data_IF_455316830205
#
_entry.id   IF_455316830205
#
_cell.length_a   1.000
_cell.length_b   1.000
_cell.length_c   1.000
_cell.angle_alpha   90.00
_cell.angle_beta   90.00
_cell.angle_gamma   90.00
#
_symmetry.space_group_name_H-M   'P 1'
#
loop_
_entity.id
_entity.type
_entity.pdbx_description
1 polymer ?
#
# COMPACT_ATOMS: atom_id res chain seq x y z
N UNK A 1 -9.62 25.13 -25.27
CA UNK A 1 -9.29 24.03 -26.23
C UNK A 1 -8.26 23.02 -25.61
N UNK A 2 -8.89 21.55 -25.14
CA UNK A 2 -8.18 20.89 -24.52
C UNK A 2 -7.62 19.46 -25.44
N UNK A 3 -6.65 19.91 -25.27
CA UNK A 3 -5.56 18.69 -26.43
C UNK A 3 -6.12 16.97 -26.27
N UNK A 4 -6.74 16.79 -27.21
CA UNK A 4 -7.33 15.42 -27.02
C UNK A 4 -6.64 13.84 -27.25
N UNK A 5 -4.67 14.68 -27.37
CA UNK A 5 -3.45 13.81 -27.93
C UNK A 5 -2.66 14.03 -26.05
N UNK A 6 -3.10 13.95 -24.79
CA UNK A 6 -2.41 13.52 -24.29
C UNK A 6 -2.39 11.76 -24.30
N UNK A 7 -1.58 11.63 -25.32
CA UNK A 7 -0.46 10.49 -24.77
C UNK A 7 0.14 10.03 -23.36
N UNK A 8 -0.65 9.37 -22.89
CA UNK A 8 -0.32 8.88 -21.11
C UNK A 8 0.78 7.72 -21.80
N UNK A 9 2.04 8.30 -21.42
CA UNK A 9 2.66 7.60 -21.37
C UNK A 9 2.81 5.90 -20.89
N UNK A 10 2.11 5.27 -21.64
CA UNK A 10 1.71 3.96 -20.70
C UNK A 10 3.42 3.36 -20.16
N UNK A 11 2.96 3.09 -18.08
CA UNK A 11 4.40 2.15 -17.68
C UNK A 11 5.26 1.28 -18.36
N UNK A 12 6.56 1.74 -18.90
CA UNK A 12 7.55 1.12 -19.06
C UNK A 12 6.77 -0.23 -18.98
N UNK A 13 6.81 -1.02 -17.27
CA UNK A 13 6.54 -2.48 -16.99
C UNK A 13 5.39 -3.21 -17.83
N UNK A 14 4.46 -2.52 -17.78
CA UNK A 14 3.81 -2.77 -18.33
C UNK A 14 3.92 -2.87 -19.81
N UNK A 15 4.72 -2.48 -20.59
CA UNK A 15 4.89 -2.13 -21.88
C UNK A 15 5.23 -3.96 -22.22
N UNK A 16 6.43 -3.75 -21.26
CA UNK A 16 7.80 -4.68 -21.36
C UNK A 16 6.49 -6.42 -21.27
N UNK A 17 6.17 -6.18 -20.11
CA UNK A 17 5.53 -7.83 -20.08
C UNK A 17 4.19 -7.81 -21.32
N UNK A 18 3.62 -6.79 -21.80
CA UNK A 18 2.68 -6.79 -22.92
C UNK A 18 3.63 -7.14 -23.89
N UNK A 19 5.01 -6.79 -24.24
CA UNK A 19 5.67 -7.32 -25.50
C UNK A 19 6.24 -8.62 -25.51
N UNK A 20 6.53 -9.00 -23.95
CA UNK A 20 6.98 -10.31 -23.76
C UNK A 20 6.19 -11.24 -23.92
N UNK A 21 4.96 -11.49 -23.59
CA UNK A 21 3.76 -12.15 -23.84
C UNK A 21 3.75 -12.02 -25.42
N UNK A 22 3.55 -11.03 -26.32
CA UNK A 22 3.21 -10.86 -27.87
C UNK A 22 4.45 -11.58 -28.64
N UNK A 23 5.73 -11.66 -28.02
CA UNK A 23 7.04 -12.09 -28.63
C UNK A 23 6.48 -13.75 -28.14
N UNK A 24 6.29 -14.47 -27.56
CA UNK A 24 5.94 -15.43 -27.10
C UNK A 24 5.33 -16.16 -28.15
N UNK A 25 4.50 -15.61 -29.10
CA UNK A 25 3.64 -16.21 -30.23
C UNK A 25 4.46 -15.73 -31.27
N UNK A 26 4.94 -16.29 -32.16
CA UNK A 26 5.61 -15.37 -33.15
C UNK A 26 5.19 -16.00 -35.00
N UNK A 27 5.13 -14.69 -35.49
CA UNK A 27 4.28 -14.50 -36.35
C UNK A 27 2.98 -14.28 -36.25
N UNK A 28 2.11 -14.48 -35.34
CA UNK A 28 0.95 -13.70 -34.92
C UNK A 28 0.71 -12.70 -34.94
N UNK A 29 -0.47 -12.24 -35.94
CA UNK A 29 -0.92 -11.04 -35.92
C UNK A 29 -1.24 -10.43 -34.85
N UNK A 30 -1.68 -9.26 -33.80
CA UNK A 30 -1.49 -8.69 -33.04
C UNK A 30 -3.05 -9.33 -32.50
N UNK A 31 -3.76 -8.81 -33.22
CA UNK A 31 -5.02 -8.54 -33.16
C UNK A 31 -6.05 -9.92 -33.29
N UNK A 32 -5.35 -10.81 -33.75
CA UNK A 32 -5.49 -11.73 -33.42
C UNK A 32 -5.28 -13.46 -32.83
N UNK A 33 -4.37 -11.98 -31.64
CA UNK A 33 -4.02 -13.44 -30.93
C UNK A 33 -4.45 -13.22 -29.56
N UNK A 34 -5.60 -14.56 -29.02
CA UNK A 34 -6.01 -14.77 -27.37
C UNK A 34 -4.58 -15.53 -26.49
N UNK A 35 -4.41 -15.31 -25.59
CA UNK A 35 -3.50 -16.01 -24.45
C UNK A 35 -4.72 -16.85 -23.13
N UNK A 36 -4.28 -17.64 -23.54
CA UNK A 36 -4.66 -18.54 -22.01
C UNK A 36 -3.87 -19.19 -20.99
N UNK A 37 -4.32 -18.49 -19.85
CA UNK A 37 -3.95 -19.13 -18.91
C UNK A 37 -4.46 -20.19 -18.33
N UNK A 38 -3.69 -21.63 -17.78
CA UNK A 38 -4.42 -22.19 -16.95
C UNK A 38 -3.32 -22.57 -15.85
N UNK A 39 -4.20 -22.48 -14.54
CA UNK A 39 -3.56 -22.25 -13.07
C UNK A 39 -4.05 -23.91 -12.77
N UNK A 40 -2.83 -24.75 -12.20
CA UNK A 40 -3.41 -25.86 -11.80
C UNK A 40 -3.15 -25.65 -10.36
N UNK A 41 -4.39 -26.32 -8.79
CA UNK A 41 -4.60 -26.24 -7.92
C UNK A 41 -4.11 -27.03 -7.15
N UNK A 42 -2.74 -27.55 -6.86
CA UNK A 42 -2.47 -29.04 -6.20
C UNK A 42 -3.00 -29.00 -4.92
N UNK A 43 -4.13 -29.89 -4.31
CA UNK A 43 -4.96 -30.08 -3.25
C UNK A 43 -6.07 -29.66 -3.36
N UNK A 44 -6.66 -28.38 -3.79
CA UNK A 44 -7.83 -28.81 -4.41
C UNK A 44 -8.24 -29.63 -5.72
N UNK A 45 -9.66 -30.28 -5.08
CA UNK A 45 -10.14 -31.25 -6.23
C UNK A 45 -11.76 -30.54 -6.72
N UNK A 46 -11.60 -30.97 -7.73
CA UNK A 46 -13.04 -30.20 -8.23
C UNK A 46 -13.52 -31.59 -8.49
N UNK A 47 -12.71 -33.22 -8.36
CA UNK A 47 -13.64 -34.34 -8.64
C UNK A 47 -12.72 -35.22 -8.07
N UNK A 48 -13.13 -36.70 -8.17
CA UNK A 48 -12.51 -37.60 -7.65
C UNK A 48 -11.01 -37.64 -7.84
N UNK A 49 -10.58 -37.19 -8.36
CA UNK A 49 -8.61 -36.89 -8.86
C UNK A 49 -8.50 -35.81 -10.17
N UNK A 50 -9.16 -35.11 -9.92
CA UNK A 50 -9.27 -33.89 -10.69
C UNK A 50 -8.88 -32.78 -9.92
N UNK A 51 -7.30 -32.45 -10.08
CA UNK A 51 -6.85 -31.14 -9.59
C UNK A 51 -7.69 -29.83 -10.61
N UNK A 52 -8.10 -28.81 -9.18
CA UNK A 52 -8.36 -27.58 -9.41
C UNK A 52 -8.49 -26.88 -10.51
N UNK A 53 -8.49 -26.24 -11.26
CA UNK A 53 -8.11 -25.45 -12.35
C UNK A 53 -8.62 -24.53 -12.71
N UNK A 54 -8.08 -23.13 -12.48
CA UNK A 54 -8.71 -21.95 -13.03
C UNK A 54 -8.30 -21.50 -14.37
N UNK A 55 -8.72 -21.21 -15.58
CA UNK A 55 -8.67 -20.94 -16.71
C UNK A 55 -9.12 -19.20 -16.86
N UNK A 56 -8.07 -18.73 -17.43
CA UNK A 56 -8.82 -17.25 -17.94
C UNK A 56 -8.10 -17.15 -19.24
N UNK A 57 -8.75 -16.73 -20.43
CA UNK A 57 -8.23 -16.13 -21.45
C UNK A 57 -8.55 -14.50 -21.92
N UNK A 58 -7.44 -14.08 -22.66
CA UNK A 58 -8.13 -12.73 -23.18
C UNK A 58 -7.24 -12.54 -24.29
N UNK A 59 -6.83 -10.85 -24.55
CA UNK A 59 -5.55 -10.59 -25.43
C UNK A 59 -4.79 -10.19 -24.37
N UNK A 60 -3.20 -10.26 -25.55
CA UNK A 60 -2.15 -10.30 -24.65
C UNK A 60 -2.32 -8.85 -23.55
N UNK A 61 -2.42 -7.73 -23.89
CA UNK A 61 -2.37 -6.28 -23.21
C UNK A 61 -3.16 -6.59 -21.97
N UNK A 62 -5.02 -7.06 -22.02
CA UNK A 62 -5.41 -7.58 -20.70
C UNK A 62 -4.83 -8.88 -19.81
N UNK A 63 -3.81 -9.39 -20.32
CA UNK A 63 -3.63 -10.25 -19.76
C UNK A 63 -2.24 -9.58 -19.15
N UNK A 64 -1.17 -9.21 -19.84
CA UNK A 64 -0.28 -8.13 -18.99
C UNK A 64 -0.60 -7.01 -18.12
N UNK A 65 -2.06 -6.52 -18.17
CA UNK A 65 -2.42 -5.82 -17.15
C UNK A 65 -3.18 -6.53 -15.82
N UNK A 66 -3.19 -7.74 -16.24
CA UNK A 66 -3.61 -8.57 -15.15
C UNK A 66 -2.25 -8.92 -13.83
N UNK A 67 -1.31 -9.07 -14.97
CA UNK A 67 -0.32 -9.82 -14.60
C UNK A 67 0.51 -8.84 -14.06
N UNK A 68 0.45 -7.35 -14.60
CA UNK A 68 0.94 -5.83 -13.82
C UNK A 68 0.41 -6.11 -12.83
N UNK A 69 -1.22 -5.86 -12.67
CA UNK A 69 -1.77 -5.36 -11.60
C UNK A 69 -1.59 -6.33 -10.42
N UNK A 70 -1.30 -8.00 -10.43
CA UNK A 70 -1.01 -8.75 -9.69
C UNK A 70 0.68 -8.58 -9.24
N UNK A 71 2.08 -8.03 -10.08
CA UNK A 71 2.83 -7.25 -9.55
C UNK A 71 3.13 -6.63 -8.75
N UNK A 72 2.32 -5.43 -8.75
CA UNK A 72 2.44 -3.81 -8.87
C UNK A 72 1.19 -3.60 -8.61
N UNK A 73 0.15 -3.91 -8.46
CA UNK A 73 -1.20 -2.88 -8.46
C UNK A 73 -1.72 -2.27 -9.32
N UNK A 74 -2.97 -1.82 -9.89
CA UNK A 74 -3.38 -1.58 -10.95
C UNK A 74 -2.86 -0.13 -11.28
N UNK A 75 -2.19 0.26 -12.35
CA UNK A 75 -1.73 1.20 -13.12
C UNK A 75 -2.44 2.64 -12.70
N UNK A 76 -3.75 3.00 -12.67
CA UNK A 76 -4.58 4.24 -12.65
C UNK A 76 -5.46 4.74 -11.66
N UNK A 77 -4.88 3.87 -10.46
CA UNK A 77 -5.17 4.50 -9.30
C UNK A 77 -4.38 5.25 -8.89
N UNK A 78 -4.87 6.64 -8.46
CA UNK A 78 -3.51 7.13 -7.48
C UNK A 78 -3.07 6.92 -6.07
N UNK A 79 -1.95 6.35 -6.26
CA UNK A 79 -1.12 5.87 -5.15
C UNK A 79 -1.66 6.87 -3.65
N UNK A 80 -2.62 5.62 -3.02
CA UNK A 80 -2.93 6.42 -1.46
C UNK A 80 -2.33 7.24 -1.38
N UNK A 81 -2.57 8.17 -0.81
CA UNK A 81 -1.90 9.42 0.07
C UNK A 81 -2.16 9.80 1.68
N UNK A 82 -1.61 9.95 2.37
CA UNK A 82 -2.02 10.64 4.03
C UNK A 82 -2.54 11.26 3.95
N UNK A 83 -3.56 11.47 4.80
CA UNK A 83 -4.25 12.55 5.28
C UNK A 83 -3.55 13.78 5.13
N UNK A 84 -2.03 13.73 5.81
CA UNK A 84 -1.47 15.32 6.19
C UNK A 84 -1.14 15.30 4.67
N UNK A 85 -0.43 14.40 3.17
CA UNK A 85 -0.27 15.16 2.00
C UNK A 85 -1.72 15.21 1.44
N UNK A 86 -3.03 15.22 1.83
CA UNK A 86 -4.15 15.53 0.89
C UNK A 86 -4.49 16.93 1.55
N UNK A 87 -4.24 17.10 2.62
CA UNK A 87 -4.52 18.43 2.96
C UNK A 87 -3.33 19.25 2.80
N UNK A 88 -1.94 19.17 2.52
CA UNK A 88 -0.87 19.77 2.17
C UNK A 88 -1.32 19.95 0.51
N UNK A 89 -1.92 19.15 -0.26
CA UNK A 89 -2.31 19.41 -1.79
C UNK A 89 -3.64 20.14 -2.00
N UNK A 90 -4.51 20.16 -1.46
CA UNK A 90 -5.03 21.40 -0.61
C UNK A 90 -4.87 22.70 -0.61
N UNK A 91 -4.33 22.59 0.54
CA UNK A 91 -3.64 23.86 0.61
C UNK A 91 -2.63 24.71 -0.18
N UNK A 92 -1.97 23.81 -0.93
CA UNK A 92 -1.73 24.06 -2.34
C UNK A 92 -2.22 24.92 -3.24
N UNK A 93 -3.56 24.41 -3.62
CA UNK A 93 -4.53 24.93 -4.33
C UNK A 93 -5.71 25.94 -3.74
N UNK A 94 -5.10 26.09 -2.41
CA UNK A 94 -5.50 27.16 -1.82
C UNK A 94 -7.70 26.91 -1.76
N UNK A 95 -7.90 25.46 -1.47
CA UNK A 95 -8.77 24.74 -0.71
C UNK A 95 -9.11 24.65 0.14
N UNK A 96 -9.56 25.21 1.23
CA UNK A 96 -9.65 25.04 2.63
C UNK A 96 -10.47 24.02 2.99
N UNK A 97 -11.83 24.00 2.20
CA UNK A 97 -12.61 23.15 2.28
C UNK A 97 -11.66 21.70 2.36
N UNK A 98 -11.32 21.48 1.38
CA UNK A 98 -10.66 19.91 1.04
C UNK A 98 -9.42 19.80 2.07
N UNK A 99 -8.86 20.56 2.51
CA UNK A 99 -8.08 20.71 3.23
C UNK A 99 -8.25 20.24 4.82
N UNK A 100 -9.66 20.91 5.13
CA UNK A 100 -10.06 20.73 6.68
C UNK A 100 -10.67 18.61 6.14
N UNK A 101 -11.28 18.74 5.17
CA UNK A 101 -11.85 17.72 4.97
C UNK A 101 -10.99 16.56 4.44
N UNK A 102 -9.94 16.48 4.24
CA UNK A 102 -8.81 15.61 4.26
C UNK A 102 -8.54 15.05 5.92
N UNK A 103 -8.16 16.37 6.56
CA UNK A 103 -7.63 16.12 8.10
C UNK A 103 -9.07 15.43 8.90
N UNK A 104 -9.86 15.71 8.84
CA UNK A 104 -11.42 15.12 9.42
C UNK A 104 -11.52 13.69 8.96
N UNK A 105 -11.35 13.64 7.89
CA UNK A 105 -11.57 12.23 7.12
C UNK A 105 -10.38 11.06 7.81
N UNK A 106 -8.97 11.77 7.92
CA UNK A 106 -8.44 11.01 8.08
C UNK A 106 -8.73 10.38 9.43
N UNK A 107 -8.81 11.31 10.62
CA UNK A 107 -9.56 11.40 11.77
C UNK A 107 -10.34 10.13 12.35
N UNK A 108 -11.13 10.74 11.16
CA UNK A 108 -12.65 9.71 11.77
C UNK A 108 -12.33 8.30 10.85
N UNK A 109 -11.61 8.18 9.97
CA UNK A 109 -11.62 6.84 9.12
C UNK A 109 -10.57 6.00 10.49
N UNK A 110 -9.37 6.49 11.71
CA UNK A 110 -8.87 5.60 12.36
C UNK A 110 -9.52 5.42 13.17
N UNK A 111 -10.46 6.50 13.77
CA UNK A 111 -11.74 5.96 15.06
C UNK A 111 -12.74 5.47 14.58
N UNK A 112 -12.97 5.00 13.86
CA UNK A 112 -13.79 4.02 12.99
C UNK A 112 -13.10 2.45 12.44
N UNK A 113 -11.90 2.57 12.86
CA UNK A 113 -11.08 1.07 12.93
C UNK A 113 -11.17 0.38 14.05
N UNK A 114 -11.89 -0.98 13.78
CA UNK A 114 -12.33 -1.95 14.76
C UNK A 114 -11.03 -2.01 15.83
N UNK A 115 -9.93 -2.02 15.51
CA UNK A 115 -8.74 -2.66 15.95
C UNK A 115 -8.08 -1.13 16.57
N UNK A 116 -8.76 0.26 16.92
CA UNK A 116 -8.35 1.22 17.05
C UNK A 116 -9.53 1.71 18.60
N UNK A 117 -8.85 1.47 19.83
CA UNK A 117 -7.81 2.17 20.16
C UNK A 117 -6.92 1.22 20.18
N UNK A 118 -5.53 2.08 20.01
CA UNK A 118 -4.40 1.07 20.06
C UNK A 118 -4.26 0.52 21.94
N UNK A 119 -3.38 -0.43 22.33
CA UNK A 119 -2.80 -1.51 23.31
C UNK A 119 -1.49 -1.34 23.78
N UNK A 120 -1.33 -1.36 25.19
CA UNK A 120 0.39 -1.92 25.60
C UNK A 120 0.23 -3.35 24.59
N UNK A 121 1.15 -3.78 24.29
CA UNK A 121 1.78 -4.81 23.45
C UNK A 121 1.57 -4.55 22.03
N UNK A 122 0.67 -3.91 21.20
CA UNK A 122 0.84 -3.96 20.10
C UNK A 122 1.95 -3.44 18.94
N UNK A 123 2.07 -4.08 18.29
CA UNK A 123 3.23 -3.70 17.23
C UNK A 123 2.91 -2.86 15.93
N UNK A 124 3.60 -1.17 15.66
CA UNK A 124 3.24 -1.07 14.68
C UNK A 124 3.72 -0.51 13.88
N UNK A 125 4.44 -1.22 12.54
CA UNK A 125 5.31 -1.19 11.25
C UNK A 125 4.96 -0.57 10.75
N UNK A 126 5.56 0.79 10.06
CA UNK A 126 5.71 1.63 9.38
C UNK A 126 6.64 1.34 7.86
N UNK A 127 6.03 1.42 6.93
CA UNK A 127 7.08 1.23 5.63
C UNK A 127 7.33 2.34 4.61
N UNK A 128 8.45 2.55 4.66
CA UNK A 128 8.72 4.12 3.94
C UNK A 128 9.46 3.60 2.48
N UNK A 129 8.38 4.27 1.13
CA UNK A 129 9.01 4.19 0.03
C UNK A 129 9.83 5.42 -0.08
N UNK A 130 11.00 4.73 -1.17
CA UNK A 130 12.07 5.33 -1.74
C UNK A 130 11.24 7.21 -1.76
N UNK A 131 12.51 7.94 -1.21
CA UNK A 131 11.89 9.41 -1.36
C UNK A 131 13.94 9.96 -1.77
N UNK A 132 13.64 10.34 -2.65
CA UNK A 132 14.28 11.73 -3.45
C UNK A 132 15.73 10.32 -3.54
N UNK A 133 17.03 10.69 -2.63
CA UNK A 133 17.96 9.72 -2.49
C UNK A 133 18.15 9.00 -0.82
N UNK A 134 16.74 8.84 -0.25
CA UNK A 134 16.77 8.06 0.81
C UNK A 134 16.19 6.76 0.22
N UNK A 135 17.01 5.17 0.40
CA UNK A 135 15.97 4.14 -0.38
C UNK A 135 15.19 3.48 0.99
N UNK A 136 13.91 3.22 0.02
CA UNK A 136 13.02 2.35 1.07
C UNK A 136 13.56 1.71 2.39
N UNK A 137 12.68 2.18 3.59
CA UNK A 137 13.56 1.25 4.67
C UNK A 137 12.24 1.29 5.52
N UNK A 138 12.42 0.62 6.86
CA UNK A 138 11.05 0.60 7.51
C UNK A 138 11.07 0.57 8.90
N UNK A 139 10.16 0.92 10.25
CA UNK A 139 10.26 1.42 11.11
C UNK A 139 9.60 0.11 12.01
N UNK A 140 9.65 -0.42 12.83
CA UNK A 140 8.92 -1.22 13.56
C UNK A 140 8.62 -0.98 15.71
N UNK A 141 7.93 0.02 15.60
CA UNK A 141 7.56 0.48 17.27
C UNK A 141 6.87 -0.67 18.19
N UNK A 142 6.45 -0.67 19.56
CA UNK A 142 6.22 -1.37 20.34
C UNK A 142 5.25 -0.19 21.00
N UNK A 143 4.03 -0.42 21.20
CA UNK A 143 2.80 0.93 21.86
C UNK A 143 3.24 0.34 23.27
N UNK A 144 3.84 1.03 24.16
CA UNK A 144 3.99 0.69 25.56
C UNK A 144 3.57 2.07 26.69
N UNK A 145 3.44 1.28 27.79
CA UNK A 145 2.97 2.55 28.91
C UNK A 145 3.72 3.63 28.70
N UNK A 146 3.44 4.68 29.18
CA UNK A 146 4.61 5.94 29.42
C UNK A 146 4.63 5.59 30.75
N UNK A 147 6.32 5.86 30.86
CA UNK A 147 6.62 5.25 32.16
C UNK A 147 5.89 6.85 33.23
N UNK A 148 6.13 7.55 32.86
CA UNK A 148 6.16 8.84 33.61
C UNK A 148 4.53 9.42 33.85
N UNK A 149 3.09 9.19 32.94
CA UNK A 149 2.07 9.23 33.17
C UNK A 149 1.52 8.06 34.00
N UNK A 150 2.46 6.82 33.95
CA UNK A 150 1.57 5.29 34.03
C UNK A 150 0.38 4.82 33.40
N UNK A 151 -0.31 5.48 32.89
CA UNK A 151 -1.87 5.07 32.34
C UNK A 151 -2.02 5.91 30.89
N UNK A 152 -0.99 6.44 30.49
CA UNK A 152 -0.82 6.81 28.69
C UNK A 152 0.29 6.14 28.04
N UNK A 153 -0.65 5.57 26.69
CA UNK A 153 0.52 4.91 25.88
C UNK A 153 1.29 5.60 25.17
N UNK A 154 2.83 5.39 24.27
CA UNK A 154 3.48 5.95 23.54
C UNK A 154 4.23 4.76 22.88
N UNK A 155 4.55 5.12 21.61
CA UNK A 155 5.23 4.72 20.51
C UNK A 155 7.02 4.35 21.24
N UNK A 156 7.45 3.35 21.36
CA UNK A 156 8.82 3.09 21.39
C UNK A 156 9.33 2.40 19.96
N UNK A 157 10.56 2.65 19.65
CA UNK A 157 10.94 1.73 17.93
C UNK A 157 12.48 1.23 19.03
N UNK A 158 11.61 -0.21 18.14
CA UNK A 158 12.34 -1.70 18.47
C UNK A 158 13.30 -2.09 17.19
N UNK A 159 13.02 -1.63 16.24
CA UNK A 159 13.75 -1.59 15.08
C UNK A 159 13.40 -0.78 13.52
N UNK A 160 14.88 -0.97 12.75
CA UNK A 160 14.58 -0.29 11.88
C UNK A 160 15.77 -0.73 10.93
N UNK A 161 15.22 -0.35 9.32
CA UNK A 161 15.82 -0.87 8.52
C UNK A 161 17.19 0.24 7.70
N UNK A 162 16.81 1.60 8.55
CA UNK A 162 17.35 2.50 7.89
C UNK A 162 19.28 2.57 8.01
N UNK A 163 20.16 3.00 6.92
CA UNK A 163 21.35 2.77 6.93
C UNK A 163 21.68 3.84 8.22
N UNK A 164 21.13 4.90 7.85
CA UNK A 164 21.33 6.08 8.64
C UNK A 164 20.67 5.79 9.80
N UNK A 165 21.76 5.25 11.07
CA UNK A 165 21.45 5.46 12.74
C UNK A 165 21.44 6.61 13.67
N UNK A 166 20.77 7.98 12.74
CA UNK A 166 20.39 8.91 13.24
C UNK A 166 19.33 9.44 12.87
N UNK A 167 18.71 8.42 11.53
CA UNK A 167 17.49 9.06 11.25
C UNK A 167 16.31 8.62 12.17
N UNK A 168 16.27 7.23 12.37
CA UNK A 168 14.91 6.24 12.72
C UNK A 168 14.48 7.31 13.99
N UNK A 169 13.02 6.40 14.20
CA UNK A 169 12.18 6.67 15.40
C UNK A 169 11.22 8.07 15.23
N UNK A 170 11.05 8.73 13.79
CA UNK A 170 10.38 9.68 13.97
C UNK A 170 9.49 9.56 14.19
N UNK A 171 8.28 8.80 14.78
CA UNK A 171 7.15 8.57 15.76
C UNK A 171 7.16 8.54 16.89
N UNK A 172 8.67 8.22 17.34
CA UNK A 172 8.86 7.64 19.10
C UNK A 172 8.87 9.37 19.64
N UNK A 173 8.07 9.40 21.16
CA UNK A 173 7.29 9.22 21.34
C UNK A 173 5.96 8.91 20.93
N UNK A 174 5.47 9.52 19.61
CA UNK A 174 4.22 9.98 19.20
C UNK A 174 3.37 10.81 20.16
N UNK A 175 1.99 11.45 19.99
CA UNK A 175 1.23 11.63 20.76
C UNK A 175 0.87 11.00 21.75
N UNK A 176 1.38 11.17 23.33
CA UNK A 176 0.88 10.35 24.87
C UNK A 176 -0.64 10.35 24.55
N UNK A 177 -0.76 9.11 24.85
CA UNK A 177 -2.18 8.98 25.15
C UNK A 177 -2.72 8.17 23.64
N UNK A 178 -2.55 9.13 22.66
CA UNK A 178 -3.16 8.51 21.25
C UNK A 178 -1.63 8.40 19.98
N UNK A 179 -1.06 6.94 20.47
CA UNK A 179 0.43 7.41 19.88
C UNK A 179 0.11 6.89 18.28
N UNK A 180 -0.99 6.63 17.52
CA UNK A 180 -1.39 6.08 16.56
C UNK A 180 -2.20 7.17 15.76
N UNK A 181 -1.99 8.35 15.96
CA UNK A 181 -2.82 9.67 15.34
C UNK A 181 -1.17 9.90 14.41
N UNK A 182 -0.57 10.55 15.02
CA UNK A 182 0.73 10.86 14.19
C UNK A 182 0.90 9.74 13.03
N UNK A 183 1.59 8.62 13.02
CA UNK A 183 1.73 7.80 12.22
C UNK A 183 0.70 7.52 10.83
N UNK A 184 -0.52 7.58 11.58
CA UNK A 184 -1.64 7.23 10.84
C UNK A 184 -1.68 8.71 9.65
N UNK A 185 -1.93 10.09 10.36
CA UNK A 185 -1.83 11.28 10.05
C UNK A 185 -0.83 11.64 8.71
N UNK A 186 0.29 11.38 9.18
CA UNK A 186 1.44 11.41 8.47
C UNK A 186 1.81 10.40 7.56
N UNK A 187 2.50 9.47 8.09
CA UNK A 187 2.83 8.28 6.97
C UNK A 187 1.36 7.46 6.39
N UNK A 188 0.38 7.96 7.04
CA UNK A 188 -0.84 7.27 5.92
C UNK A 188 -1.02 5.93 6.44
N UNK A 189 -2.61 5.24 6.29
CA UNK A 189 -2.85 4.14 6.74
C UNK A 189 -2.65 3.05 5.61
N UNK A 190 -2.04 3.49 4.29
CA UNK A 190 -1.42 2.41 3.64
C UNK A 190 -0.47 2.09 3.53
N UNK A 191 0.69 2.87 4.41
CA UNK A 191 2.06 2.27 5.20
C UNK A 191 1.96 2.06 6.37
N UNK A 192 0.84 1.45 6.87
CA UNK A 192 1.07 0.51 8.13
C UNK A 192 0.66 -0.50 8.25
N UNK A 193 1.12 -1.28 9.46
CA UNK A 193 1.01 -2.82 9.64
C UNK A 193 0.68 -2.63 10.96
N UNK A 194 -0.45 -3.02 11.54
CA UNK A 194 -0.53 -2.91 13.08
C UNK A 194 -0.98 -4.41 13.34
N UNK A 195 -0.22 -4.66 14.59
CA UNK A 195 0.05 -6.55 14.59
C UNK A 195 -0.32 -6.23 16.25
N UNK A 196 -1.30 -7.25 16.78
CA UNK A 196 -2.18 -7.54 18.12
C UNK A 196 -1.99 -9.01 18.40
N UNK A 197 -1.58 -9.23 19.59
CA UNK A 197 -2.07 -10.78 19.41
C UNK A 197 -0.79 -11.67 18.75
N UNK A 198 0.22 -10.99 18.03
CA UNK A 198 0.28 -11.69 17.22
C UNK A 198 -0.13 -11.61 15.80
N UNK A 199 -0.94 -11.32 15.65
CA UNK A 199 -2.25 -11.38 14.38
C UNK A 199 -2.26 -10.20 14.12
N UNK A 200 -2.02 -9.78 12.44
CA UNK A 200 -2.54 -8.59 11.91
C UNK A 200 -4.06 -8.13 11.96
N UNK A 201 -3.94 -6.91 12.49
CA UNK A 201 -5.19 -6.02 12.88
C UNK A 201 -5.30 -5.60 11.82
N UNK A 202 -4.63 -4.59 11.34
CA UNK A 202 -4.24 -3.80 9.87
C UNK A 202 -3.29 -3.89 9.05
N UNK A 203 -3.32 -4.69 8.14
CA UNK A 203 -2.75 -4.89 6.78
C UNK A 203 -2.15 -3.47 6.16
N UNK A 204 -0.56 -3.44 5.57
CA UNK A 204 -0.66 -2.22 4.68
C UNK A 204 -1.11 -2.39 3.29
N UNK A 205 -1.99 -1.48 2.69
CA UNK A 205 -2.59 -1.58 1.51
C UNK A 205 -2.03 -1.25 0.39
N UNK A 206 -1.30 -2.14 -0.61
CA UNK A 206 -0.47 -1.24 -1.90
C UNK A 206 -1.56 -1.32 -2.99
#
# INVERSE_FOLDING_TARGET
MSDPYRYTRKDVRLRIITEAITALIPRAVPSNISVEVVETLPGQLTGPDTPGRNTWSGRPDAVAERIFTALFGRPDKPLPTSPASQADDAKRRRDLVGEVDAVQNGCNSLERAPWYPARAGDLVHVAYETAGQMPAYGETYAVVPDPDSGNELQLKLLHHTCDDETSPGWFAPGVVGDPLTEPWMEAGPHRLTVIRDGAVVHPVTR
#
